data_IF_161682053307
#
_entry.id   IF_161682053307
#
_cell.length_a   1.000
_cell.length_b   1.000
_cell.length_c   1.000
_cell.angle_alpha   90.00
_cell.angle_beta   90.00
_cell.angle_gamma   90.00
#
_symmetry.space_group_name_H-M   'P 1'
#
loop_
_entity.id
_entity.type
_entity.pdbx_description
1 polymer ?
#
# COMPACT_ATOMS: atom_id res chain seq x y z
N UNK A 1 26.39 16.15 15.75
CA UNK A 1 26.41 15.37 14.74
C UNK A 1 24.69 15.06 14.25
N UNK A 2 24.58 15.54 13.43
CA UNK A 2 23.02 15.29 13.18
C UNK A 2 22.59 14.02 13.54
N UNK A 3 21.06 13.00 13.81
CA UNK A 3 20.74 12.09 14.13
C UNK A 3 20.44 11.56 12.94
N UNK A 4 20.86 10.48 12.64
CA UNK A 4 20.66 9.62 11.18
C UNK A 4 19.21 8.62 11.39
N UNK A 5 19.00 8.52 9.94
CA UNK A 5 17.41 7.64 10.31
C UNK A 5 17.79 6.21 9.92
N UNK A 6 16.45 5.64 10.07
CA UNK A 6 16.23 4.31 9.35
C UNK A 6 14.24 4.07 8.93
N UNK A 7 14.81 3.80 7.51
CA UNK A 7 13.26 3.34 7.08
C UNK A 7 12.87 1.50 6.91
N UNK A 8 12.33 0.72 7.92
CA UNK A 8 11.89 -0.10 7.99
C UNK A 8 10.24 -0.95 7.61
N UNK A 9 9.83 -1.97 7.05
CA UNK A 9 9.14 -2.26 6.56
C UNK A 9 8.34 -3.53 6.84
N UNK A 10 6.74 -3.26 6.80
CA UNK A 10 6.24 -4.44 7.10
C UNK A 10 5.05 -4.57 6.31
N UNK A 11 4.25 -5.64 6.45
CA UNK A 11 3.28 -6.16 5.67
C UNK A 11 2.04 -6.31 6.70
N UNK A 12 1.08 -6.34 6.56
CA UNK A 12 -0.42 -6.97 7.12
C UNK A 12 -0.10 -7.75 8.22
N UNK A 13 0.57 -8.71 8.16
CA UNK A 13 0.74 -10.25 8.54
C UNK A 13 1.80 -9.59 9.56
N UNK A 14 2.73 -8.89 9.47
CA UNK A 14 4.11 -8.87 10.36
C UNK A 14 3.73 -7.48 11.13
N UNK A 15 2.71 -6.62 11.00
CA UNK A 15 2.40 -5.14 11.52
C UNK A 15 2.17 -5.50 12.77
N UNK A 16 1.28 -6.14 13.51
CA UNK A 16 0.90 -6.38 14.46
C UNK A 16 2.11 -7.15 15.41
N UNK A 17 2.72 -7.50 14.82
CA UNK A 17 3.78 -8.54 16.45
C UNK A 17 5.34 -7.06 16.13
N UNK A 18 5.33 -6.17 14.94
CA UNK A 18 6.38 -4.97 14.93
C UNK A 18 5.53 -4.11 16.25
N UNK A 19 4.57 -4.13 16.17
CA UNK A 19 4.47 -2.99 17.85
C UNK A 19 3.95 -3.89 19.04
N UNK A 20 3.52 -5.34 18.62
CA UNK A 20 3.48 -5.44 20.17
C UNK A 20 5.16 -5.84 20.43
N UNK A 21 5.87 -6.17 19.74
CA UNK A 21 7.28 -6.43 20.40
C UNK A 21 7.99 -5.18 20.28
N UNK A 22 7.45 -4.20 19.69
CA UNK A 22 8.60 -2.93 19.20
C UNK A 22 10.10 -3.49 19.04
N UNK A 23 9.59 -4.56 17.95
CA UNK A 23 10.55 -4.98 16.89
C UNK A 23 10.53 -4.64 15.84
N UNK A 24 11.93 -3.98 14.86
CA UNK A 24 11.15 -4.48 13.57
C UNK A 24 12.32 -5.54 13.30
N UNK A 25 12.04 -6.04 11.87
CA UNK A 25 12.63 -7.23 11.58
C UNK A 25 12.80 -7.17 9.79
N UNK A 26 13.78 -7.42 9.82
CA UNK A 26 14.03 -7.39 7.91
C UNK A 26 14.88 -9.04 7.88
N UNK A 27 14.75 -9.03 6.53
CA UNK A 27 15.24 -10.45 6.07
C UNK A 27 16.70 -11.30 6.06
N UNK A 28 18.07 -11.54 6.14
CA UNK A 28 18.63 -12.22 6.21
C UNK A 28 19.84 -11.20 5.31
N UNK A 29 19.76 -11.10 4.01
CA UNK A 29 20.08 -10.47 2.80
C UNK A 29 20.01 -8.36 3.70
N UNK A 30 19.42 -7.84 3.98
CA UNK A 30 19.54 -6.81 4.66
C UNK A 30 20.38 -6.70 6.10
N UNK A 31 21.15 -7.97 6.71
CA UNK A 31 21.39 -7.82 7.64
C UNK A 31 22.85 -6.53 7.82
N UNK A 32 23.42 -6.26 6.79
CA UNK A 32 24.63 -5.42 6.62
C UNK A 32 23.86 -3.85 6.66
N UNK A 33 22.48 -3.71 6.16
CA UNK A 33 21.96 -2.23 6.56
C UNK A 33 21.20 -2.12 7.72
N UNK A 34 20.79 -2.87 8.36
CA UNK A 34 20.11 -3.04 9.64
C UNK A 34 21.47 -3.01 10.66
N UNK A 35 23.04 -3.48 10.35
CA UNK A 35 23.60 -3.58 11.27
C UNK A 35 24.20 -2.16 11.12
N UNK A 36 23.74 -1.02 10.49
CA UNK A 36 24.47 0.16 10.21
C UNK A 36 23.43 1.20 11.50
N UNK A 37 21.81 0.47 11.90
CA UNK A 37 21.67 0.97 12.84
C UNK A 37 22.71 1.48 14.12
N UNK A 38 21.91 2.19 14.85
CA UNK A 38 22.85 2.47 15.87
C UNK A 38 21.61 3.20 16.94
N UNK A 39 21.81 2.93 18.37
CA UNK A 39 20.78 3.23 19.03
C UNK A 39 20.53 4.63 19.50
N UNK A 40 19.71 4.80 19.71
CA UNK A 40 19.19 6.46 19.29
C UNK A 40 19.19 7.28 17.85
N UNK A 41 19.12 6.35 16.83
CA UNK A 41 18.84 6.52 15.28
C UNK A 41 16.89 6.68 15.52
N UNK A 42 16.48 7.77 14.57
CA UNK A 42 15.15 7.52 14.34
C UNK A 42 14.73 6.43 13.21
N UNK A 43 13.77 5.97 14.18
CA UNK A 43 12.98 4.63 13.05
C UNK A 43 11.75 5.57 12.53
N UNK A 44 11.40 4.82 10.92
CA UNK A 44 10.01 4.63 10.66
C UNK A 44 9.27 3.67 10.25
N UNK A 45 8.56 2.90 10.28
CA UNK A 45 7.91 1.68 9.87
C UNK A 45 7.06 2.12 8.45
N UNK A 46 7.63 1.83 7.13
CA UNK A 46 6.37 1.68 6.60
C UNK A 46 5.99 -0.18 6.17
N UNK A 47 4.74 0.35 5.93
CA UNK A 47 3.57 -1.15 5.71
C UNK A 47 3.34 -0.72 3.87
N UNK A 48 3.94 -1.36 3.60
CA UNK A 48 3.87 -2.02 1.84
C UNK A 48 2.56 -2.03 0.99
N UNK A 49 1.52 -2.95 1.99
CA UNK A 49 0.23 -3.46 1.27
C UNK A 49 -0.78 -2.58 1.76
N UNK A 50 -0.46 -1.52 3.09
CA UNK A 50 -1.56 -0.96 3.48
C UNK A 50 -1.35 0.88 3.03
N UNK A 51 -0.07 0.88 2.34
CA UNK A 51 0.51 2.10 2.37
C UNK A 51 0.81 3.34 3.32
N UNK A 52 0.79 3.03 4.34
CA UNK A 52 0.73 3.70 5.65
C UNK A 52 2.83 3.87 5.80
N UNK A 53 2.71 5.02 6.51
CA UNK A 53 3.62 5.35 7.31
C UNK A 53 3.68 5.79 8.89
N UNK A 54 4.25 4.68 9.29
CA UNK A 54 4.18 5.09 10.91
C UNK A 54 5.55 5.53 11.29
N UNK A 55 5.55 6.77 12.65
CA UNK A 55 6.45 7.22 13.27
C UNK A 55 6.22 8.14 14.49
N UNK A 56 7.27 8.60 15.25
CA UNK A 56 8.79 8.44 15.12
C UNK A 56 8.76 7.54 16.27
N UNK A 57 9.77 6.56 15.82
CA UNK A 57 10.40 6.01 16.75
C UNK A 57 11.93 5.94 16.92
N UNK A 58 12.41 5.89 18.22
CA UNK A 58 13.89 5.65 18.33
C UNK A 58 14.19 4.50 18.40
N UNK A 59 15.74 3.77 18.14
CA UNK A 59 16.28 2.65 18.11
C UNK A 59 16.62 2.64 19.56
N UNK A 60 15.94 1.54 20.16
CA UNK A 60 16.55 1.29 21.76
C UNK A 60 18.02 0.21 21.58
N UNK A 61 17.94 -0.66 20.27
CA UNK A 61 19.48 -1.09 20.19
C UNK A 61 20.00 -0.56 18.67
N UNK A 62 21.28 -0.90 18.79
CA UNK A 62 21.91 -1.39 17.83
C UNK A 62 21.04 -2.33 16.68
N UNK A 63 21.29 -2.06 15.48
CA UNK A 63 21.19 -3.55 15.05
C UNK A 63 21.71 -4.77 14.87
N UNK A 64 21.02 -5.91 15.49
CA UNK A 64 21.63 -7.08 15.42
C UNK A 64 20.56 -8.07 14.72
N UNK A 65 21.61 -9.47 14.96
CA UNK A 65 21.07 -10.60 14.54
C UNK A 65 20.01 -11.19 15.91
N UNK A 66 19.10 -11.47 15.14
CA UNK A 66 18.13 -12.48 16.76
C UNK A 66 17.79 -12.08 17.78
N UNK A 67 17.51 -10.69 17.79
CA UNK A 67 17.55 -9.88 19.19
C UNK A 67 15.78 -10.89 19.60
N UNK A 68 14.94 -11.23 19.38
CA UNK A 68 14.07 -12.15 19.41
C UNK A 68 14.21 -13.16 18.32
N UNK A 69 14.99 -14.54 18.36
CA UNK A 69 14.65 -15.48 17.36
C UNK A 69 13.67 -15.48 17.28
N UNK A 70 12.72 -16.01 18.39
CA UNK A 70 10.93 -16.20 17.82
C UNK A 70 10.11 -15.29 17.07
N UNK A 71 10.55 -13.94 17.10
CA UNK A 71 9.93 -12.92 16.38
C UNK A 71 9.40 -13.70 14.77
N UNK A 72 8.14 -13.62 14.16
CA UNK A 72 8.17 -13.65 13.20
C UNK A 72 7.83 -15.27 12.41
N UNK A 73 8.30 -16.22 13.63
CA UNK A 73 8.73 -17.34 13.24
C UNK A 73 10.06 -17.64 12.53
N UNK A 74 11.10 -16.85 13.00
CA UNK A 74 12.61 -16.87 12.79
C UNK A 74 12.78 -16.09 11.54
N UNK A 75 11.79 -15.84 10.69
CA UNK A 75 11.69 -15.14 9.17
C UNK A 75 12.78 -14.08 8.95
N UNK A 76 13.05 -13.05 10.31
CA UNK A 76 13.48 -11.96 10.21
C UNK A 76 14.33 -11.55 11.20
N UNK A 77 15.79 -12.34 10.66
CA UNK A 77 16.72 -12.46 11.81
C UNK A 77 17.63 -10.95 12.21
N UNK A 78 17.20 -10.50 11.22
CA UNK A 78 17.53 -8.74 11.33
C UNK A 78 17.15 -7.86 11.73
N UNK A 79 17.42 -7.38 13.16
CA UNK A 79 16.43 -6.35 13.70
C UNK A 79 17.32 -5.58 14.42
N UNK A 80 16.08 -4.68 14.46
CA UNK A 80 16.35 -3.18 15.72
C UNK A 80 15.53 -3.23 16.84
N UNK A 81 15.65 -3.04 17.94
CA UNK A 81 14.40 -2.69 18.91
C UNK A 81 14.51 -1.10 19.25
N UNK A 82 13.61 -1.20 18.88
CA UNK A 82 12.65 0.50 18.86
C UNK A 82 11.63 0.44 20.17
N UNK A 83 11.57 1.82 20.45
CA UNK A 83 10.41 2.39 21.04
C UNK A 83 10.02 3.99 20.69
N UNK A 84 8.30 4.21 21.12
CA UNK A 84 7.83 5.56 20.19
C UNK A 84 8.90 6.60 20.94
N UNK A 85 9.64 7.34 20.04
CA UNK A 85 9.72 8.87 20.38
C UNK A 85 8.44 9.69 20.66
N UNK A 86 7.76 9.92 19.62
CA UNK A 86 6.10 10.06 19.81
C UNK A 86 5.39 9.43 18.81
N UNK A 87 4.22 9.09 19.51
CA UNK A 87 2.99 8.29 18.56
C UNK A 87 2.04 9.46 18.03
N UNK A 88 1.79 9.61 16.67
CA UNK A 88 1.42 10.09 15.67
C UNK A 88 0.45 8.87 15.12
N UNK A 89 -0.90 9.26 13.85
CA UNK A 89 -0.95 8.88 13.19
C UNK A 89 -0.74 8.23 12.10
N UNK A 90 -0.73 7.26 11.80
CA UNK A 90 -0.14 7.31 10.70
C UNK A 90 0.07 7.68 9.24
N UNK A 91 0.76 8.44 8.58
CA UNK A 91 0.64 8.53 7.65
C UNK A 91 0.26 7.59 6.23
N UNK A 92 -1.09 8.45 5.64
CA UNK A 92 -1.39 7.66 4.21
C UNK A 92 -0.45 8.10 2.87
N UNK A 93 -0.40 7.01 2.07
CA UNK A 93 0.39 7.50 0.70
C UNK A 93 1.58 7.32 1.04
N UNK A 94 1.95 6.77 2.02
CA UNK A 94 3.50 6.71 2.76
C UNK A 94 5.01 6.83 1.63
N UNK A 95 3.96 5.72 0.42
CA UNK A 95 5.12 5.33 -0.24
C UNK A 95 5.42 7.07 -1.78
N UNK A 96 4.19 7.14 -1.96
CA UNK A 96 3.99 8.56 -2.80
C UNK A 96 4.70 9.69 -2.13
N UNK A 97 4.71 9.88 -0.66
CA UNK A 97 5.36 11.30 0.13
C UNK A 97 6.49 11.04 0.07
N UNK A 98 7.52 9.23 0.23
CA UNK A 98 8.98 9.19 0.09
C UNK A 98 9.10 9.60 -0.95
N UNK A 99 8.26 9.13 -2.58
CA UNK A 99 8.58 9.65 -3.68
C UNK A 99 8.92 11.56 -3.80
N UNK A 100 7.64 11.51 -3.40
CA UNK A 100 7.63 13.04 -3.68
C UNK A 100 8.94 14.18 -2.47
N UNK A 101 9.38 13.58 -1.79
CA UNK A 101 10.87 13.92 -1.14
C UNK A 101 12.10 13.45 -1.64
N UNK A 102 11.94 12.68 -2.88
CA UNK A 102 13.19 12.35 -3.52
C UNK A 102 13.89 11.25 -3.30
N UNK A 103 13.03 10.42 -1.80
CA UNK A 103 13.57 9.41 -1.20
C UNK A 103 12.70 7.77 -1.75
N UNK A 104 13.77 7.17 -1.93
CA UNK A 104 13.02 5.69 -2.32
C UNK A 104 12.96 5.20 -1.69
N UNK A 105 11.46 4.57 -1.47
CA UNK A 105 10.80 3.51 -0.13
C UNK A 105 11.47 2.52 0.11
N UNK A 106 12.32 2.17 -0.99
CA UNK A 106 13.09 0.93 -0.73
C UNK A 106 14.42 0.66 0.00
N UNK A 107 15.05 2.37 0.80
CA UNK A 107 16.05 2.84 1.17
C UNK A 107 15.95 2.02 2.61
N UNK A 108 17.11 2.04 3.33
CA UNK A 108 16.78 1.06 4.62
C UNK A 108 17.57 1.91 5.45
N UNK A 109 18.43 2.72 4.86
CA UNK A 109 19.35 4.10 5.94
C UNK A 109 19.22 5.36 5.24
N UNK A 110 18.55 6.43 6.01
CA UNK A 110 17.97 7.42 5.89
C UNK A 110 19.32 8.82 6.21
N UNK A 111 19.68 9.61 5.52
CA UNK A 111 20.30 11.07 5.74
C UNK A 111 19.86 11.52 6.82
N UNK A 112 20.57 12.57 7.26
CA UNK A 112 20.08 13.66 8.63
C UNK A 112 19.01 14.14 7.77
N UNK A 113 19.50 14.90 6.81
CA UNK A 113 17.99 15.61 5.51
C UNK A 113 16.84 14.63 5.79
N UNK A 114 17.19 13.45 5.19
CA UNK A 114 16.05 12.66 4.83
C UNK A 114 15.06 12.30 6.16
N UNK A 115 15.75 12.21 7.24
CA UNK A 115 15.10 11.74 8.51
C UNK A 115 14.42 12.95 9.41
N UNK A 116 15.15 14.08 8.90
CA UNK A 116 14.22 15.49 9.56
C UNK A 116 13.12 15.79 8.62
N UNK A 117 13.11 15.46 7.61
CA UNK A 117 12.09 15.85 6.37
C UNK A 117 11.05 15.18 6.34
N UNK A 118 11.02 13.68 6.69
CA UNK A 118 10.31 12.50 7.34
C UNK A 118 9.47 13.08 8.86
N UNK A 119 10.45 13.42 9.68
CA UNK A 119 10.14 13.58 10.95
C UNK A 119 8.92 14.67 11.13
N UNK A 120 9.65 16.03 9.88
CA UNK A 120 8.65 17.11 9.41
C UNK A 120 7.14 16.65 9.62
N UNK A 121 6.88 15.77 8.33
CA UNK A 121 5.68 15.44 8.10
C UNK A 121 4.59 14.97 9.48
N UNK A 122 5.19 14.39 10.40
CA UNK A 122 4.55 13.99 11.60
C UNK A 122 4.18 14.85 12.59
N UNK A 123 5.01 16.16 12.52
CA UNK A 123 4.66 17.51 13.13
C UNK A 123 3.65 18.40 12.73
N UNK A 124 3.46 18.10 11.75
CA UNK A 124 2.15 19.45 11.28
C UNK A 124 0.88 18.54 10.28
N UNK A 125 -0.16 17.80 11.71
CA UNK A 125 -1.07 17.70 10.85
C UNK A 125 -2.03 18.69 10.49
N UNK A 126 -2.19 19.80 10.48
CA UNK A 126 -2.41 20.70 10.25
C UNK A 126 -2.26 21.53 8.66
N UNK A 127 -1.32 21.66 8.69
CA UNK A 127 -0.40 22.15 7.48
C UNK A 127 -0.01 21.10 6.15
N UNK A 128 -0.25 19.82 6.18
CA UNK A 128 -0.10 19.11 4.71
C UNK A 128 -1.73 19.33 4.62
N UNK A 129 -2.67 19.65 4.45
CA UNK A 129 -4.28 19.68 4.18
C UNK A 129 -4.24 20.77 3.93
N UNK A 130 -3.57 22.07 4.03
CA UNK A 130 -3.91 23.00 3.28
C UNK A 130 -3.19 23.43 1.65
N UNK A 131 -3.26 22.82 1.26
CA UNK A 131 -3.39 22.45 -0.89
C UNK A 131 -4.85 22.98 -0.77
N UNK A 132 -5.07 24.43 -1.34
CA UNK A 132 -5.86 25.24 -1.99
C UNK A 132 -7.41 24.20 -2.32
N UNK A 133 -8.47 24.85 -1.99
CA UNK A 133 -9.88 24.71 -2.29
C UNK A 133 -10.17 24.43 -3.63
N UNK A 134 -9.21 23.99 -4.28
CA UNK A 134 -9.57 23.62 -5.58
C UNK A 134 -8.25 23.17 -6.54
N UNK A 135 -7.95 21.87 -6.14
CA UNK A 135 -6.98 21.46 -6.68
C UNK A 135 -7.00 19.86 -6.40
N UNK A 136 -7.44 18.42 -6.82
CA UNK A 136 -7.68 17.54 -6.45
C UNK A 136 -6.21 17.14 -6.01
N UNK A 137 -6.16 16.94 -5.16
CA UNK A 137 -4.45 16.20 -5.02
C UNK A 137 -4.31 14.62 -5.90
N UNK A 138 -3.81 14.69 -6.63
CA UNK A 138 -3.55 13.91 -7.55
C UNK A 138 -3.24 12.95 -6.15
N UNK A 139 -3.47 11.93 -6.12
CA UNK A 139 -3.61 10.45 -5.44
C UNK A 139 -2.32 9.60 -6.35
N UNK A 140 -1.43 9.62 -5.89
CA UNK A 140 0.28 9.03 -6.34
C UNK A 140 -0.37 7.75 -7.10
N UNK A 141 -0.21 7.68 -8.27
CA UNK A 141 -0.85 7.23 -9.50
C UNK A 141 0.54 6.03 -9.85
N UNK A 142 0.38 4.92 -9.76
CA UNK A 142 1.02 4.06 -10.20
C UNK A 142 0.62 3.48 -11.64
N UNK A 143 1.81 3.80 -12.54
CA UNK A 143 2.06 3.24 -13.76
C UNK A 143 1.74 2.35 -14.21
N UNK A 144 0.94 1.14 -15.20
CA UNK A 144 0.65 0.06 -14.96
C UNK A 144 1.19 -0.44 -16.95
N UNK A 145 1.70 -1.40 -16.97
CA UNK A 145 2.09 -2.15 -18.42
C UNK A 145 1.74 -1.64 -19.73
N UNK A 146 0.31 -1.21 -19.94
CA UNK A 146 -0.04 -0.38 -20.34
C UNK A 146 -0.17 1.25 -20.60
N UNK A 147 0.38 1.68 -19.67
CA UNK A 147 0.26 2.54 -19.48
C UNK A 147 -0.87 3.37 -18.46
N UNK A 148 -2.14 2.86 -18.40
CA UNK A 148 -2.81 3.70 -17.20
C UNK A 148 -1.88 4.16 -15.87
N UNK A 149 -2.73 5.13 -15.41
CA UNK A 149 -2.57 5.64 -13.84
C UNK A 149 -3.69 5.37 -12.99
N UNK A 150 -3.21 4.12 -12.61
CA UNK A 150 -4.06 3.98 -11.47
C UNK A 150 -4.04 4.31 -9.79
N UNK A 151 -4.88 4.15 -8.69
CA UNK A 151 -4.65 4.98 -7.53
C UNK A 151 -4.04 3.72 -6.43
N UNK A 152 -3.77 2.68 -6.68
CA UNK A 152 -3.08 1.52 -5.80
C UNK A 152 -2.36 0.63 -6.31
N UNK A 153 -1.77 -0.09 -5.75
CA UNK A 153 -0.47 -1.15 -6.26
C UNK A 153 -1.35 -2.59 -6.41
N UNK A 154 -2.08 -2.62 -5.91
CA UNK A 154 -4.05 -3.57 -6.08
C UNK A 154 -4.45 -3.17 -7.32
N UNK A 155 -4.77 -2.32 -7.87
CA UNK A 155 -4.95 -1.68 -8.65
C UNK A 155 -4.14 -1.85 -10.11
N UNK A 156 -3.07 -1.63 -9.89
CA UNK A 156 -1.95 -1.87 -10.69
C UNK A 156 -1.65 -3.38 -11.14
N UNK A 157 -1.97 -4.28 -10.00
CA UNK A 157 -1.67 -5.68 -10.32
C UNK A 157 -2.76 -6.12 -10.78
N UNK A 158 -3.91 -5.51 -10.59
CA UNK A 158 -5.85 -6.29 -11.45
C UNK A 158 -5.29 -5.65 -12.91
N UNK A 159 -5.06 -4.26 -13.11
CA UNK A 159 -5.02 -3.84 -14.71
C UNK A 159 -3.69 -4.38 -15.53
N UNK A 160 -2.28 -4.73 -14.71
CA UNK A 160 -1.72 -5.58 -15.47
C UNK A 160 -1.85 -6.69 -15.68
N UNK A 161 -2.67 -7.68 -15.02
CA UNK A 161 -3.58 -8.98 -15.02
C UNK A 161 -4.10 -8.56 -16.27
N UNK A 162 -5.18 -8.01 -16.51
CA UNK A 162 -5.95 -7.67 -17.97
C UNK A 162 -4.95 -7.50 -19.15
N UNK A 163 -4.19 -6.65 -19.04
CA UNK A 163 -3.11 -6.48 -20.23
C UNK A 163 -2.16 -7.38 -20.61
N UNK A 164 -1.86 -8.36 -19.38
CA UNK A 164 -0.87 -9.23 -19.72
C UNK A 164 -1.76 -10.81 -20.60
N UNK A 165 -2.96 -10.84 -19.78
CA UNK A 165 -3.92 -11.77 -20.68
C UNK A 165 -4.95 -11.68 -22.31
N UNK A 166 -4.46 -10.02 -22.36
CA UNK A 166 -4.70 -9.49 -23.85
C UNK A 166 -6.45 -8.96 -23.81
N UNK A 167 -6.97 -8.89 -22.04
CA UNK A 167 -7.84 -8.32 -22.04
C UNK A 167 -7.82 -6.94 -22.19
N UNK A 168 -9.10 -6.67 -23.19
CA UNK A 168 -9.15 -4.60 -23.15
C UNK A 168 -10.18 -4.75 -21.98
N UNK A 169 -10.08 -3.48 -21.16
CA UNK A 169 -10.55 -2.67 -20.26
C UNK A 169 -10.25 -1.49 -19.80
N UNK A 170 -10.86 -0.88 -19.10
CA UNK A 170 -11.27 0.78 -18.92
C UNK A 170 -11.25 0.65 -17.40
N UNK A 171 -10.23 1.71 -17.10
CA UNK A 171 -10.00 2.40 -15.69
C UNK A 171 -10.91 2.85 -15.40
N UNK A 172 -11.31 3.39 -14.22
CA UNK A 172 -12.22 4.62 -13.43
C UNK A 172 -13.12 4.68 -14.84
N UNK A 173 -13.97 3.73 -15.19
CA UNK A 173 -15.25 4.10 -16.10
C UNK A 173 -16.70 4.03 -15.68
N UNK A 174 -17.25 5.26 -16.11
CA UNK A 174 -18.64 5.73 -15.77
C UNK A 174 -19.38 4.53 -15.95
N UNK A 175 -19.79 4.08 -15.27
CA UNK A 175 -21.13 3.28 -14.92
C UNK A 175 -22.36 3.79 -15.48
N UNK A 176 -23.20 3.31 -16.50
CA UNK A 176 -24.01 3.78 -17.06
C UNK A 176 -25.38 3.34 -16.32
N UNK A 177 -25.55 4.63 -15.13
CA UNK A 177 -26.81 4.40 -14.57
C UNK A 177 -27.01 5.72 -14.44
N UNK A 178 -28.55 6.43 -13.84
CA UNK A 178 -28.77 7.71 -13.63
C UNK A 178 -27.79 8.23 -12.23
N UNK A 179 -27.51 7.82 -11.61
CA UNK A 179 -26.58 8.29 -10.47
C UNK A 179 -25.23 8.18 -10.88
N UNK A 180 -24.43 9.49 -10.30
CA UNK A 180 -22.99 9.46 -11.09
C UNK A 180 -22.01 8.07 -10.35
N UNK A 181 -21.52 7.29 -10.81
CA UNK A 181 -20.85 6.70 -10.35
C UNK A 181 -19.73 6.50 -11.23
N UNK A 182 -18.38 6.24 -10.75
CA UNK A 182 -17.16 4.77 -11.71
C UNK A 182 -16.92 3.96 -10.93
N UNK A 183 -16.73 2.76 -11.95
CA UNK A 183 -16.20 1.54 -11.77
C UNK A 183 -14.59 1.95 -11.59
N UNK A 184 -14.05 1.08 -10.76
CA UNK A 184 -12.38 1.09 -10.76
C UNK A 184 -12.18 0.01 -12.20
N UNK A 185 -12.73 -1.24 -13.06
CA UNK A 185 -12.70 -1.20 -14.39
C UNK A 185 -13.67 -1.79 -14.67
N UNK A 186 -13.52 -1.61 -15.80
CA UNK A 186 -14.99 -2.13 -16.86
C UNK A 186 -13.97 -2.76 -17.71
N UNK A 187 -14.94 -4.20 -18.48
CA UNK A 187 -14.43 -5.36 -19.54
C UNK A 187 -15.44 -5.18 -19.88
N UNK A 188 -15.48 -4.26 -21.82
CA UNK A 188 -16.32 -4.39 -22.58
C UNK A 188 -16.84 -5.77 -23.14
N UNK A 189 -16.05 -6.84 -23.67
CA UNK A 189 -16.29 -7.63 -24.09
C UNK A 189 -16.69 -8.92 -22.84
N UNK A 190 -17.50 -8.54 -22.06
CA UNK A 190 -17.99 -9.12 -20.50
C UNK A 190 -18.76 -9.02 -20.42
N UNK A 191 -19.25 -7.68 -20.56
CA UNK A 191 -19.86 -7.01 -19.70
C UNK A 191 -19.75 -6.65 -18.42
N UNK A 192 -18.52 -6.60 -17.61
CA UNK A 192 -18.55 -6.79 -16.64
C UNK A 192 -17.82 -5.63 -16.20
N UNK A 193 -18.17 -5.18 -14.91
CA UNK A 193 -17.83 -4.51 -13.49
C UNK A 193 -16.58 -5.01 -13.01
N UNK A 194 -15.44 -4.48 -12.72
CA UNK A 194 -14.35 -4.76 -11.18
C UNK A 194 -14.62 -3.66 -10.30
N UNK A 195 -14.81 -4.37 -9.06
CA UNK A 195 -14.25 -3.38 -7.74
C UNK A 195 -13.59 -4.03 -7.13
N UNK A 196 -12.32 -3.39 -6.58
CA UNK A 196 -11.78 -3.86 -5.74
C UNK A 196 -11.99 -3.02 -4.75
N UNK A 197 -11.92 -3.66 -3.01
CA UNK A 197 -12.45 -3.16 -1.55
C UNK A 197 -11.01 -3.25 -0.61
N UNK A 198 -10.30 -2.75 -0.95
CA UNK A 198 -9.35 -2.38 0.14
C UNK A 198 -8.86 -2.14 1.47
N UNK A 199 -10.31 -1.30 1.74
CA UNK A 199 -10.37 -0.82 3.32
C UNK A 199 -11.84 -1.33 4.12
N UNK A 200 -12.22 -2.34 3.75
CA UNK A 200 -13.16 -2.68 3.90
C UNK A 200 -13.19 -2.45 5.66
N UNK A 201 -12.47 -2.88 6.83
CA UNK A 201 -12.19 -2.35 8.23
C UNK A 201 -12.93 -0.92 8.76
N UNK A 202 -12.75 0.13 7.60
CA UNK A 202 -13.38 1.31 8.26
C UNK A 202 -15.00 1.18 7.76
N UNK A 203 -15.90 1.45 8.99
CA UNK A 203 -17.21 1.24 8.92
C UNK A 203 -18.15 2.17 7.87
N UNK A 204 -17.59 3.42 7.38
CA UNK A 204 -17.86 4.56 6.58
C UNK A 204 -17.04 4.20 5.06
N UNK A 205 -16.10 3.07 4.22
CA UNK A 205 -15.82 2.53 3.80
C UNK A 205 -16.87 1.40 3.51
N UNK A 206 -17.28 0.89 4.35
CA UNK A 206 -18.30 -0.58 4.30
C UNK A 206 -19.56 -0.11 3.70
N UNK A 207 -20.31 1.22 4.51
CA UNK A 207 -21.06 1.93 3.88
C UNK A 207 -21.19 2.41 2.49
N UNK A 208 -20.09 2.50 2.01
CA UNK A 208 -20.02 3.53 0.37
C UNK A 208 -20.03 2.02 -0.38
N UNK A 209 -19.36 0.80 0.36
CA UNK A 209 -18.86 0.03 -0.71
C UNK A 209 -20.27 -0.82 -0.75
N UNK A 210 -21.14 -0.75 -0.30
CA UNK A 210 -22.62 -1.56 0.47
C UNK A 210 -23.45 -0.60 -0.52
N UNK A 211 -23.71 0.45 -0.15
CA UNK A 211 -23.81 1.68 -1.26
C UNK A 211 -23.35 1.72 -2.55
N UNK A 212 -22.61 0.83 -3.23
CA UNK A 212 -22.42 1.19 -4.37
C UNK A 212 -22.43 -0.40 -4.87
N UNK A 213 -22.42 -1.43 -3.98
CA UNK A 213 -22.52 -2.97 -4.27
C UNK A 213 -24.46 -3.06 -4.68
N UNK A 214 -25.41 -2.42 -4.18
CA UNK A 214 -26.74 -2.36 -4.35
C UNK A 214 -27.27 -1.70 -5.30
N UNK A 215 -26.49 -0.45 -5.70
CA UNK A 215 -26.50 0.23 -7.42
C UNK A 215 -26.23 -0.64 -8.30
N UNK A 216 -25.09 -1.61 -8.84
CA UNK A 216 -25.00 -2.91 -9.31
C UNK A 216 -25.96 -3.73 -9.51
N UNK A 217 -26.51 -4.24 -8.66
CA UNK A 217 -28.05 -5.15 -8.34
C UNK A 217 -28.82 -4.64 -9.00
N UNK A 218 -29.26 -3.49 -8.41
CA UNK A 218 -30.80 -2.88 -8.84
C UNK A 218 -30.72 -2.82 -10.18
N UNK A 219 -29.87 -2.51 -10.91
CA UNK A 219 -29.30 -2.51 -11.98
C UNK A 219 -28.77 -3.35 -13.51
N UNK A 220 -29.11 -4.45 -12.49
CA UNK A 220 -28.69 -5.73 -13.17
C UNK A 220 -27.17 -5.78 -13.43
N UNK A 221 -26.83 -5.30 -13.43
CA UNK A 221 -24.90 -5.00 -14.01
C UNK A 221 -24.12 -6.15 -13.31
N UNK A 222 -23.18 -6.66 -14.18
CA UNK A 222 -22.55 -8.06 -13.37
C UNK A 222 -21.33 -7.62 -12.87
N UNK A 223 -21.06 -7.71 -11.51
CA UNK A 223 -20.37 -7.04 -10.38
C UNK A 223 -18.86 -8.35 -9.87
N UNK A 224 -17.85 -7.96 -10.23
CA UNK A 224 -16.75 -8.81 -10.05
C UNK A 224 -16.47 -8.11 -8.45
N UNK A 225 -16.05 -8.60 -7.54
CA UNK A 225 -15.42 -7.83 -6.36
C UNK A 225 -14.17 -8.59 -5.74
N UNK A 226 -13.18 -7.76 -5.49
CA UNK A 226 -11.76 -7.72 -5.37
C UNK A 226 -11.59 -7.86 -3.99
N UNK A 227 -10.78 -8.07 -3.11
CA UNK A 227 -10.13 -7.55 -1.86
C UNK A 227 -9.29 -8.18 -1.64
N UNK A 228 -8.36 -7.35 -0.76
CA UNK A 228 -7.04 -7.73 -0.30
C UNK A 228 -6.55 -9.13 -0.84
N UNK A 229 -7.02 -9.75 0.27
CA UNK A 229 -6.90 -11.69 0.22
C UNK A 229 -6.91 -12.22 -1.27
N UNK A 230 -7.84 -11.48 -2.09
CA UNK A 230 -7.65 -11.86 -3.73
C UNK A 230 -6.60 -11.88 -4.74
N UNK A 231 -5.67 -11.02 -3.74
CA UNK A 231 -4.45 -10.02 -4.94
C UNK A 231 -3.61 -11.51 -4.62
N UNK A 232 -3.76 -12.22 -3.77
CA UNK A 232 -2.32 -13.14 -3.84
C UNK A 232 -2.70 -14.32 -4.59
N UNK A 233 -3.95 -14.55 -5.44
CA UNK A 233 -4.70 -15.59 -5.91
C UNK A 233 -5.23 -14.94 -7.06
N UNK A 234 -4.74 -13.87 -7.66
CA UNK A 234 -5.83 -12.96 -8.58
C UNK A 234 -5.56 -14.01 -10.07
N UNK A 235 -4.87 -14.40 -10.24
CA UNK A 235 -4.81 -15.06 -11.31
C UNK A 235 -5.80 -16.25 -10.98
N UNK A 236 -6.46 -17.14 -10.29
CA UNK A 236 -7.35 -18.25 -10.19
C UNK A 236 -8.72 -17.43 -10.31
N UNK A 237 -8.75 -16.53 -9.52
CA UNK A 237 -9.68 -15.40 -9.53
C UNK A 237 -10.49 -14.73 -10.60
N UNK A 238 -9.60 -14.10 -11.62
CA UNK A 238 -9.77 -13.60 -12.33
C UNK A 238 -10.06 -14.87 -13.71
N UNK A 239 -9.06 -15.84 -13.73
CA UNK A 239 -9.29 -16.80 -14.65
C UNK A 239 -11.00 -17.32 -14.81
N UNK A 240 -11.58 -17.39 -13.50
CA UNK A 240 -12.88 -17.85 -13.45
C UNK A 240 -13.48 -16.82 -14.21
N UNK A 241 -13.39 -15.39 -13.51
CA UNK A 241 -14.58 -15.04 -14.82
C UNK A 241 -14.18 -14.41 -16.06
N UNK A 242 -13.00 -14.35 -16.59
CA UNK A 242 -12.66 -13.99 -17.77
C UNK A 242 -12.14 -15.08 -18.77
N UNK A 243 -11.76 -16.40 -18.25
CA UNK A 243 -10.83 -17.20 -18.96
C UNK A 243 -11.68 -17.30 -20.19
N UNK A 244 -12.85 -17.41 -20.59
CA UNK A 244 -13.39 -17.38 -22.05
C UNK A 244 -12.67 -16.55 -22.94
N UNK A 245 -12.23 -15.12 -22.20
CA UNK A 245 -12.02 -14.29 -22.89
C UNK A 245 -10.20 -14.55 -23.55
N UNK A 246 -9.56 -15.26 -22.16
CA UNK A 246 -8.53 -15.60 -22.65
C UNK A 246 -8.41 -16.62 -23.81
N UNK A 247 -9.07 -17.70 -23.85
CA UNK A 247 -9.21 -18.72 -24.43
C UNK A 247 -9.63 -17.91 -26.11
N UNK A 248 -10.63 -16.95 -26.14
CA UNK A 248 -10.47 -16.18 -27.94
C UNK A 248 -9.13 -15.56 -28.31
N UNK A 249 -8.77 -14.65 -27.67
CA UNK A 249 -7.28 -14.50 -27.77
C UNK A 249 -6.22 -15.00 -28.47
N UNK A 250 -6.57 -16.32 -28.09
CA UNK A 250 -5.31 -16.98 -28.35
C UNK A 250 -5.60 -17.97 -29.24
N UNK A 251 -7.01 -17.98 -29.60
CA UNK A 251 -7.00 -18.71 -31.38
C UNK A 251 -7.54 -18.18 -32.22
#
# INVERSE_FOLDING_TARGET
MGVKGFLAVCSYRTEKECFDKMLFGSLVKWTTEVAKVQKGDIGFLRNYESDKLFGIFRAESNGLLNIDKNAWGGRFPAQVKVVWEKRYDPLQNGDALLWSLGIDPAKYILTTEETATIASLFKTPEQVISVTPYGQMEQPRFKTEDGHLVRSKSEMLIDNWFYNNGIVHAYESRVPIPEDMECDFFVPLAGKYVEYWGLEEKEEYRKRMDKKRSRYSRNNLDLVELRDRDIQKLSDIMGKHFGELIRRSKS
#
